data_IF_396653601005
#
_entry.id   IF_396653601005
#
_cell.length_a   1.000
_cell.length_b   1.000
_cell.length_c   1.000
_cell.angle_alpha   90.00
_cell.angle_beta   90.00
_cell.angle_gamma   90.00
#
_symmetry.space_group_name_H-M   'P 1'
#
loop_
_entity.id
_entity.type
_entity.pdbx_description
1 polymer ?
#
# COMPACT_ATOMS: atom_id res chain seq x y z
N UNK A 1 -2.20 18.52 8.01
CA UNK A 1 -2.81 17.75 7.90
C UNK A 1 -2.88 16.52 6.64
N UNK A 2 -3.58 15.80 7.20
CA UNK A 2 -3.52 14.26 5.45
C UNK A 2 -4.02 14.49 4.60
N UNK A 3 -3.44 14.27 3.72
CA UNK A 3 -4.26 14.40 2.10
C UNK A 3 -4.59 13.03 2.29
N UNK A 4 -6.56 12.85 2.60
CA UNK A 4 -6.98 12.10 2.33
C UNK A 4 -7.53 11.35 0.72
N UNK A 5 -7.76 12.43 -0.43
CA UNK A 5 -8.01 12.24 -1.49
C UNK A 5 -6.41 11.10 -2.00
N UNK A 6 -5.57 11.54 -2.13
CA UNK A 6 -4.42 11.16 -2.42
C UNK A 6 -3.92 9.75 -1.52
N UNK A 7 -3.97 9.66 -0.43
CA UNK A 7 -4.06 8.17 0.44
C UNK A 7 -5.66 7.37 -0.51
N UNK A 8 -6.74 7.43 -0.53
CA UNK A 8 -7.97 7.07 -1.45
C UNK A 8 -7.19 6.26 -2.39
N UNK A 9 -6.89 7.18 -3.15
CA UNK A 9 -6.18 6.84 -5.07
C UNK A 9 -4.93 5.69 -4.61
N UNK A 10 -3.99 6.32 -4.05
CA UNK A 10 -3.12 5.30 -3.65
C UNK A 10 -3.82 3.98 -2.84
N UNK A 11 -4.72 3.88 -2.30
CA UNK A 11 -5.45 2.68 -1.34
C UNK A 11 -5.94 1.76 -2.49
N UNK A 12 -6.22 2.08 -3.62
CA UNK A 12 -7.17 1.37 -4.13
C UNK A 12 -5.96 1.21 -5.43
N UNK A 13 -5.27 1.92 -5.98
CA UNK A 13 -3.65 1.28 -6.64
C UNK A 13 -3.27 0.17 -5.93
N UNK A 14 -2.77 0.29 -4.50
CA UNK A 14 -2.41 -1.03 -3.92
C UNK A 14 -3.64 -2.18 -3.77
N UNK A 15 -4.73 -1.92 -3.94
CA UNK A 15 -5.35 -2.96 -4.01
C UNK A 15 -5.66 -3.65 -5.20
N UNK A 16 -5.22 -3.05 -6.90
CA UNK A 16 -5.14 -3.47 -7.94
C UNK A 16 -3.86 -4.21 -8.06
N UNK A 17 -3.08 -3.72 -7.38
CA UNK A 17 -1.57 -4.28 -7.72
C UNK A 17 -2.15 -5.31 -6.23
N UNK A 18 -3.16 -5.83 -5.61
CA UNK A 18 -2.98 -7.22 -5.05
C UNK A 18 -2.41 -7.22 -3.15
N UNK A 19 -1.79 -5.84 -2.62
CA UNK A 19 -1.68 -5.35 -1.81
C UNK A 19 -2.81 -4.32 -1.18
N UNK A 20 -3.29 -5.35 0.11
CA UNK A 20 -4.30 -4.76 1.02
C UNK A 20 -3.37 -3.96 2.20
N UNK A 21 -3.67 -2.50 2.17
CA UNK A 21 -3.46 -1.71 3.40
C UNK A 21 -4.53 -1.52 4.09
N UNK A 22 -4.36 -0.63 5.37
CA UNK A 22 -5.48 -0.67 6.18
C UNK A 22 -6.54 0.19 5.47
N UNK A 23 -8.02 0.43 5.51
CA UNK A 23 -8.68 1.38 4.48
C UNK A 23 -8.73 2.88 4.98
N UNK A 24 -7.62 3.12 6.15
CA UNK A 24 -7.87 4.48 6.49
C UNK A 24 -6.36 5.14 6.70
N UNK A 25 -6.65 6.40 6.75
CA UNK A 25 -5.56 7.21 6.42
C UNK A 25 -4.87 7.65 7.96
N UNK A 26 -5.94 7.41 8.98
CA UNK A 26 -5.64 7.62 10.38
C UNK A 26 -5.39 5.86 11.44
N UNK A 27 -5.44 4.60 10.31
CA UNK A 27 -5.37 3.06 10.39
C UNK A 27 -3.95 2.87 10.66
N UNK A 28 -3.22 2.31 11.45
CA UNK A 28 -1.91 1.40 11.56
C UNK A 28 -1.94 0.34 10.63
N UNK A 29 -0.76 0.53 9.82
CA UNK A 29 -0.56 -0.84 9.26
C UNK A 29 0.32 -2.19 9.93
N UNK A 30 0.08 -3.22 9.84
CA UNK A 30 0.84 -4.30 10.67
C UNK A 30 1.47 -5.26 9.73
N UNK A 31 2.99 -6.16 10.23
CA UNK A 31 2.97 -7.29 9.51
C UNK A 31 3.13 -8.39 10.42
N UNK A 32 3.69 -9.91 9.31
CA UNK A 32 3.68 -10.45 10.49
C UNK A 32 4.90 -11.37 10.31
N UNK A 33 5.53 -12.62 10.95
CA UNK A 33 6.61 -13.08 10.73
C UNK A 33 7.02 -14.02 9.10
N UNK A 34 5.60 -14.04 8.87
CA UNK A 34 5.08 -14.80 7.36
C UNK A 34 5.62 -13.58 6.23
N UNK A 35 5.70 -12.50 6.50
CA UNK A 35 6.51 -11.10 5.31
C UNK A 35 7.89 -11.78 5.57
N UNK A 36 7.96 -12.32 4.74
CA UNK A 36 9.77 -12.38 4.15
C UNK A 36 10.31 -11.72 2.97
N UNK A 37 11.83 -11.72 2.73
CA UNK A 37 12.05 -10.55 1.80
C UNK A 37 11.41 -10.49 0.45
N UNK A 38 10.54 -11.93 0.13
CA UNK A 38 10.09 -11.75 -1.32
C UNK A 38 8.85 -11.05 -1.31
N UNK A 39 7.84 -11.24 0.03
CA UNK A 39 6.56 -10.19 0.02
C UNK A 39 6.89 -8.92 0.45
N UNK A 40 7.88 -8.38 1.02
CA UNK A 40 8.49 -6.80 1.04
C UNK A 40 8.61 -6.55 -0.27
N UNK A 41 9.79 -7.18 -0.99
CA UNK A 41 9.79 -6.85 -2.06
C UNK A 41 8.84 -6.89 -3.39
N UNK A 42 7.91 -7.54 -3.38
CA UNK A 42 7.11 -7.17 -4.45
C UNK A 42 5.47 -6.08 -4.02
N UNK A 43 5.56 -6.34 -2.27
CA UNK A 43 4.49 -4.86 -2.09
C UNK A 43 5.68 -3.55 -2.71
N UNK A 44 6.52 -3.33 -2.66
CA UNK A 44 7.78 -2.35 -2.83
C UNK A 44 7.55 -2.53 -4.53
N UNK A 45 7.57 -2.92 -5.27
CA UNK A 45 7.26 -2.99 -6.72
C UNK A 45 6.21 -2.48 -7.12
N UNK A 46 4.75 -3.26 -6.23
CA UNK A 46 3.76 -2.76 -6.44
C UNK A 46 3.57 -1.25 -5.75
N UNK A 47 3.88 0.02 -4.31
CA UNK A 47 4.15 1.03 -4.41
C UNK A 47 4.79 1.61 -5.59
N UNK A 48 5.76 1.20 -5.63
CA UNK A 48 6.24 2.07 -7.26
C UNK A 48 5.71 1.93 -8.87
N UNK A 49 5.08 0.92 -9.06
CA UNK A 49 3.45 0.96 -9.77
C UNK A 49 2.36 1.84 -9.36
N UNK A 50 1.95 1.93 -8.52
CA UNK A 50 1.09 2.79 -7.68
C UNK A 50 1.56 4.26 -7.74
N UNK A 51 2.43 4.53 -7.50
CA UNK A 51 3.54 5.94 -6.84
C UNK A 51 3.18 6.55 -8.60
N UNK A 52 3.78 5.36 -9.48
CA UNK A 52 3.55 5.92 -11.12
C UNK A 52 2.44 6.80 -11.99
N UNK A 53 1.51 6.49 -11.10
CA UNK A 53 0.39 6.13 -11.55
C UNK A 53 -0.53 7.84 -10.83
N UNK A 54 0.13 8.42 -9.52
CA UNK A 54 -0.71 9.19 -8.80
C UNK A 54 -0.54 10.67 -9.26
#
# INVERSE_FOLDING_TARGET
ATDKEKFNRFFHLMLDEGVYLAPSAFEAGFVSIQHDSSIIAATLEAAQRAFGQL
#
